data_IF_037518347752
#
_entry.id   IF_037518347752
#
_cell.length_a   1.000
_cell.length_b   1.000
_cell.length_c   1.000
_cell.angle_alpha   90.00
_cell.angle_beta   90.00
_cell.angle_gamma   90.00
#
_symmetry.space_group_name_H-M   'P 1'
#
loop_
_entity.id
_entity.type
_entity.pdbx_description
1 polymer ?
#
# COMPACT_ATOMS: atom_id res chain seq x y z
N UNK A 1 4.37 9.37 -14.54
CA UNK A 1 4.45 8.01 -13.77
C UNK A 1 5.64 8.09 -12.75
N UNK A 2 6.49 7.85 -13.32
CA UNK A 2 8.04 7.09 -12.37
C UNK A 2 7.87 8.25 -11.56
N UNK A 3 8.25 9.28 -11.14
CA UNK A 3 8.30 10.07 -10.38
C UNK A 3 7.14 9.27 -8.88
N UNK A 4 5.98 9.43 -9.33
CA UNK A 4 5.35 8.89 -8.15
C UNK A 4 5.32 7.47 -7.86
N UNK A 5 5.64 6.61 -8.67
CA UNK A 5 6.29 5.30 -8.36
C UNK A 5 7.66 5.58 -7.60
N UNK A 6 8.91 6.07 -7.97
CA UNK A 6 9.84 6.22 -7.07
C UNK A 6 9.32 7.05 -5.78
N UNK A 7 8.67 8.01 -5.88
CA UNK A 7 8.05 8.43 -4.50
C UNK A 7 7.54 7.56 -3.21
N UNK A 8 6.50 6.50 -3.70
CA UNK A 8 5.81 5.42 -3.60
C UNK A 8 7.09 4.56 -2.79
N UNK A 9 8.08 4.41 -3.45
CA UNK A 9 9.07 3.35 -2.91
C UNK A 9 9.63 3.29 -1.70
N UNK A 10 10.02 5.22 -1.89
CA UNK A 10 10.48 5.70 -0.58
C UNK A 10 9.57 5.80 0.84
N UNK A 11 8.50 6.08 0.58
CA UNK A 11 7.72 5.63 1.80
C UNK A 11 7.70 4.33 2.59
N UNK A 12 7.21 4.80 3.75
CA UNK A 12 7.87 3.23 4.99
C UNK A 12 6.55 2.63 4.84
N UNK A 13 7.27 1.15 4.74
CA UNK A 13 6.21 -0.14 4.50
C UNK A 13 5.40 -0.05 5.84
N UNK A 14 4.35 -0.38 5.87
CA UNK A 14 3.25 -0.33 7.28
C UNK A 14 2.81 0.52 7.88
N UNK A 15 2.44 1.50 8.96
CA UNK A 15 2.05 2.20 9.45
C UNK A 15 3.11 3.88 9.93
N UNK A 16 2.84 4.34 9.38
CA UNK A 16 3.27 6.28 9.81
C UNK A 16 2.56 6.85 9.83
N UNK A 17 2.70 8.06 10.40
CA UNK A 17 2.49 9.06 10.98
C UNK A 17 3.40 10.73 9.96
N UNK A 18 3.00 11.39 9.45
CA UNK A 18 3.22 12.71 8.74
C UNK A 18 2.62 13.58 8.35
N UNK A 19 3.07 14.73 7.61
CA UNK A 19 2.88 15.49 6.84
C UNK A 19 1.78 15.68 5.72
N UNK A 20 0.77 16.30 5.14
CA UNK A 20 0.36 16.79 3.87
C UNK A 20 -0.33 17.67 4.30
N UNK A 21 0.06 19.24 2.87
CA UNK A 21 -0.75 20.18 3.18
C UNK A 21 -1.23 20.86 4.36
N UNK A 22 0.07 20.54 5.39
CA UNK A 22 0.09 21.37 6.30
C UNK A 22 -1.05 20.78 7.56
N UNK A 23 -1.14 19.38 7.00
CA UNK A 23 -2.44 18.90 8.01
C UNK A 23 -0.97 17.43 8.74
N UNK A 24 -1.53 17.28 9.86
CA UNK A 24 -1.03 15.66 10.04
C UNK A 24 -2.07 14.23 9.67
N UNK A 25 -1.00 13.50 8.91
CA UNK A 25 -2.11 12.09 8.13
C UNK A 25 -1.36 10.82 8.72
N UNK A 26 -1.78 9.93 9.11
CA UNK A 26 -1.59 8.40 9.29
C UNK A 26 -1.57 7.97 8.33
N UNK A 27 -0.83 6.98 7.40
CA UNK A 27 -0.87 6.09 6.07
C UNK A 27 -0.36 4.98 6.30
N UNK A 28 -0.64 3.98 6.40
CA UNK A 28 -0.48 2.51 6.30
C UNK A 28 -0.59 2.11 4.78
N UNK A 29 1.00 2.20 4.51
CA UNK A 29 1.39 1.49 3.06
C UNK A 29 1.11 -0.30 3.29
N UNK A 30 0.87 -0.86 2.91
CA UNK A 30 1.45 -2.26 2.03
C UNK A 30 1.69 -2.52 0.95
N UNK A 31 2.95 -3.28 0.94
CA UNK A 31 3.53 -3.61 -0.35
C UNK A 31 3.87 -5.49 -0.45
N UNK A 32 3.46 -6.03 -1.56
CA UNK A 32 3.84 -7.38 -1.57
C UNK A 32 5.12 -7.60 -1.89
N UNK A 33 5.59 -8.70 -1.08
CA UNK A 33 7.15 -9.12 -1.49
C UNK A 33 7.54 -9.19 -3.01
N UNK A 34 6.73 -9.07 -4.31
CA UNK A 34 7.25 -8.99 -5.00
C UNK A 34 7.35 -7.76 -5.90
N UNK A 35 6.97 -6.77 -5.03
CA UNK A 35 6.40 -5.33 -5.02
C UNK A 35 5.49 -4.87 -6.53
N UNK A 36 5.00 -5.87 -7.03
CA UNK A 36 3.95 -5.54 -7.80
C UNK A 36 2.74 -5.10 -7.46
N UNK A 37 1.97 -5.26 -6.37
CA UNK A 37 1.19 -4.96 -5.47
C UNK A 37 1.39 -3.94 -4.80
N UNK A 38 0.87 -3.25 -4.20
CA UNK A 38 0.47 -2.42 -3.19
C UNK A 38 -0.47 -1.50 -3.12
N UNK A 39 -1.26 -1.37 -1.43
CA UNK A 39 -2.37 -0.44 -1.42
C UNK A 39 -1.61 0.59 -0.05
N UNK A 40 -2.12 1.40 -0.73
CA UNK A 40 -1.94 2.64 0.74
C UNK A 40 -3.18 3.42 1.28
N UNK A 41 -3.52 3.49 2.01
CA UNK A 41 -4.73 4.21 3.22
C UNK A 41 -3.75 5.07 4.03
N UNK A 42 -4.30 6.75 3.92
CA UNK A 42 -4.32 7.80 4.40
C UNK A 42 -5.57 8.60 5.10
N UNK A 43 -5.35 8.74 6.48
CA UNK A 43 -6.52 9.49 7.33
C UNK A 43 -5.59 10.94 8.11
N UNK A 44 -6.39 12.20 7.31
CA UNK A 44 -6.11 13.27 8.26
C UNK A 44 -6.38 12.89 9.56
N UNK A 45 -5.54 13.39 10.51
CA UNK A 45 -5.61 13.51 11.73
C UNK A 45 -6.11 14.60 12.40
N UNK A 46 -7.17 14.55 13.03
CA UNK A 46 -8.35 15.43 13.56
C UNK A 46 -9.25 16.18 12.72
N UNK A 47 -9.03 15.42 11.16
CA UNK A 47 -9.77 15.98 10.01
C UNK A 47 -10.84 15.29 9.45
N UNK A 48 -11.60 15.14 8.36
CA UNK A 48 -12.31 14.26 7.51
C UNK A 48 -11.52 13.71 6.12
N UNK A 49 -10.53 14.36 6.14
CA UNK A 49 -9.47 13.93 4.85
C UNK A 49 -9.26 12.06 4.98
N UNK A 50 -9.62 11.21 3.80
CA UNK A 50 -8.72 10.47 3.27
C UNK A 50 -8.28 10.12 2.28
N UNK A 51 -7.48 9.56 1.86
CA UNK A 51 -6.49 9.17 0.08
C UNK A 51 -6.60 7.76 0.60
N UNK A 52 -6.67 6.90 -0.64
CA UNK A 52 -6.35 5.70 -0.29
C UNK A 52 -6.46 5.38 -2.23
N UNK A 53 -5.72 4.07 -2.51
CA UNK A 53 -5.86 3.45 -3.48
C UNK A 53 -4.72 2.19 -3.77
N UNK A 54 -5.27 1.71 -4.84
CA UNK A 54 -3.96 0.52 -4.95
C UNK A 54 -3.69 0.82 -6.65
N UNK A 55 -2.25 -0.27 -6.83
CA UNK A 55 -1.55 0.07 -7.64
C UNK A 55 -1.04 -1.31 -8.20
N UNK A 56 -1.36 -1.73 -8.74
CA UNK A 56 -0.52 -2.89 -10.09
C UNK A 56 0.79 -2.54 -11.06
N UNK A 57 1.68 -3.31 -10.85
CA UNK A 57 2.62 -3.02 -11.91
C UNK A 57 2.44 -4.02 -12.52
N UNK A 58 1.61 -4.05 -14.04
CA UNK A 58 1.64 -5.27 -15.00
C UNK A 58 2.83 -4.83 -16.52
N UNK A 59 3.47 -6.32 -17.30
CA UNK A 59 3.80 -6.13 -17.67
C UNK A 59 3.86 -4.79 -18.86
N UNK A 60 2.37 -4.28 -19.08
CA UNK A 60 1.83 -3.30 -20.01
C UNK A 60 2.32 -1.61 -19.22
N UNK A 61 2.24 -2.08 -17.85
CA UNK A 61 2.58 -0.80 -17.34
C UNK A 61 2.02 -0.72 -16.29
N UNK A 62 2.10 0.49 -15.21
CA UNK A 62 1.48 0.84 -13.84
C UNK A 62 0.11 1.45 -13.91
N UNK A 63 -0.85 0.41 -13.50
CA UNK A 63 -2.52 0.45 -13.40
C UNK A 63 -2.87 1.42 -11.81
N UNK A 64 -2.77 2.17 -11.65
CA UNK A 64 -3.56 2.80 -10.44
C UNK A 64 -4.42 3.07 -10.17
N UNK A 65 -5.74 2.67 -9.19
CA UNK A 65 -6.58 2.44 -8.83
C UNK A 65 -7.35 3.17 -7.30
N UNK A 66 -7.61 4.79 -7.73
CA UNK A 66 -8.22 5.24 -6.71
C UNK A 66 -9.47 4.76 -5.93
N UNK A 67 -9.57 5.01 -5.28
CA UNK A 67 -11.17 4.51 -4.26
C UNK A 67 -12.00 5.54 -4.57
N UNK A 68 -12.23 6.75 -3.92
CA UNK A 68 -13.16 7.38 -3.72
C UNK A 68 -12.64 8.90 -4.44
N UNK A 69 -11.69 9.13 -5.19
CA UNK A 69 -10.98 10.33 -5.71
C UNK A 69 -10.43 10.45 -6.95
N UNK A 70 -9.99 11.80 -7.71
CA UNK A 70 -9.03 11.44 -8.97
C UNK A 70 -7.85 11.04 -8.25
N UNK A 71 -7.19 10.98 -9.30
CA UNK A 71 -6.24 9.85 -9.78
C UNK A 71 -4.94 10.97 -9.47
N UNK A 72 -5.06 12.77 -9.35
CA UNK A 72 -4.15 13.57 -9.77
C UNK A 72 -4.06 13.66 -7.87
N UNK A 73 -5.00 13.63 -7.42
CA UNK A 73 -5.43 13.64 -5.65
C UNK A 73 -4.74 13.02 -5.04
N UNK A 74 -4.13 11.49 -5.45
CA UNK A 74 -3.67 10.25 -4.70
C UNK A 74 -2.19 10.77 -5.80
N UNK A 75 -1.75 11.26 -6.32
CA UNK A 75 0.08 11.56 -6.74
C UNK A 75 0.21 12.57 -6.39
N UNK A 76 -0.14 13.31 -5.93
CA UNK A 76 -0.20 14.88 -5.55
C UNK A 76 0.08 14.49 -3.79
N UNK A 77 -0.66 13.92 -3.07
CA UNK A 77 -0.65 12.89 -1.80
C UNK A 77 0.94 12.08 -1.82
N UNK A 78 0.94 11.11 -2.57
CA UNK A 78 2.15 10.53 -2.66
C UNK A 78 3.58 11.53 -2.97
N UNK A 79 3.18 12.06 -3.39
CA UNK A 79 4.42 13.07 -4.38
C UNK A 79 5.11 14.39 -2.50
N UNK A 80 4.16 14.71 -2.10
CA UNK A 80 3.96 15.44 -1.51
C UNK A 80 4.11 15.22 0.09
N UNK A 81 3.37 14.11 0.78
CA UNK A 81 3.69 13.47 2.03
C UNK A 81 4.87 13.29 2.66
N UNK A 82 5.02 13.65 3.95
CA UNK A 82 6.52 13.73 4.55
C UNK A 82 5.89 12.87 5.46
N UNK A 83 6.70 11.18 5.54
CA UNK A 83 6.91 10.97 6.90
C UNK A 83 7.23 11.38 7.59
N UNK A 84 6.67 11.12 9.40
CA UNK A 84 7.49 12.33 10.01
C UNK A 84 8.76 10.82 10.78
N UNK A 85 10.18 10.60 10.46
CA UNK A 85 10.62 9.87 11.42
C UNK A 85 10.78 9.06 12.63
N UNK A 86 9.99 10.27 13.43
CA UNK A 86 10.17 9.65 15.08
C UNK A 86 8.69 8.61 15.01
N UNK A 87 7.85 9.15 14.10
CA UNK A 87 6.20 8.21 14.33
C UNK A 87 5.98 7.20 13.56
N UNK A 88 7.55 6.73 12.45
CA UNK A 88 7.73 5.78 11.82
C UNK A 88 7.84 4.45 13.08
N UNK A 89 6.59 3.60 13.36
CA UNK A 89 6.56 2.66 14.39
C UNK A 89 7.42 1.51 14.40
N UNK A 90 8.29 1.35 15.09
CA UNK A 90 8.36 0.11 16.01
C UNK A 90 7.24 0.56 17.58
N UNK A 91 6.28 -0.02 18.00
CA UNK A 91 5.80 1.16 19.05
C UNK A 91 6.13 1.57 20.44
N UNK A 92 5.71 3.37 20.19
CA UNK A 92 6.01 3.51 22.06
C UNK A 92 5.40 3.00 22.48
N UNK A 93 4.73 2.85 23.86
CA UNK A 93 4.36 2.09 24.64
C UNK A 93 2.89 3.57 25.08
N UNK A 94 1.54 2.96 24.92
CA UNK A 94 0.91 3.87 24.73
C UNK A 94 0.85 4.37 26.21
N UNK A 95 0.70 5.82 26.03
CA UNK A 95 -0.13 6.59 27.44
C UNK A 95 -1.51 6.88 27.25
N UNK A 96 -2.38 6.39 27.60
CA UNK A 96 -3.45 6.33 27.72
C UNK A 96 -4.25 7.11 26.09
N UNK A 97 -4.38 6.51 24.79
CA UNK A 97 -5.72 7.05 24.77
C UNK A 97 -6.46 6.26 23.98
N UNK A 98 -7.80 5.24 24.40
CA UNK A 98 -8.90 5.10 23.79
C UNK A 98 -9.10 5.16 22.81
N UNK A 99 -7.76 5.31 21.58
CA UNK A 99 -8.22 5.33 20.07
C UNK A 99 -8.15 3.85 19.68
N UNK A 100 -8.48 2.98 19.63
CA UNK A 100 -8.61 1.72 18.66
C UNK A 100 -8.05 2.16 16.92
N UNK A 101 -6.42 2.35 16.91
CA UNK A 101 -6.46 1.95 15.30
C UNK A 101 -7.61 1.56 14.54
N UNK A 102 -7.89 2.14 13.40
CA UNK A 102 -8.63 1.48 12.68
C UNK A 102 -8.38 0.43 12.50
N UNK A 103 -8.69 -0.90 12.50
CA UNK A 103 -8.36 -2.11 11.96
C UNK A 103 -9.18 -2.06 10.77
N UNK A 104 -8.42 -2.19 9.54
CA UNK A 104 -9.20 -2.36 8.36
C UNK A 104 -10.34 -3.40 8.76
N UNK A 105 -11.38 -2.81 8.50
CA UNK A 105 -12.88 -3.08 8.69
C UNK A 105 -12.96 -4.41 7.32
N UNK A 106 -12.93 -5.74 8.16
CA UNK A 106 -12.97 -7.27 7.29
C UNK A 106 -13.62 -6.64 5.56
N UNK A 107 -13.05 -6.46 4.55
CA UNK A 107 -13.46 -6.66 3.31
C UNK A 107 -12.04 -6.72 2.27
N UNK A 108 -11.00 -6.76 3.53
CA UNK A 108 -9.62 -6.36 2.20
C UNK A 108 -8.93 -7.87 2.31
N UNK A 109 -9.46 -9.28 2.17
CA UNK A 109 -9.49 -10.50 2.41
C UNK A 109 -9.38 -10.84 0.96
N UNK A 110 -9.63 -10.28 0.02
CA UNK A 110 -9.76 -10.81 -1.39
C UNK A 110 -8.98 -10.52 -2.31
N UNK A 111 -7.47 -10.25 -1.98
CA UNK A 111 -6.15 -10.64 -2.85
C UNK A 111 -5.26 -11.71 -2.85
N UNK A 112 -5.57 -12.87 -2.11
CA UNK A 112 -4.87 -14.09 -1.94
C UNK A 112 -5.96 -15.01 -2.52
N UNK A 113 -6.04 -15.16 -3.37
CA UNK A 113 -6.46 -16.53 -4.56
C UNK A 113 -5.34 -16.70 -5.74
N UNK A 114 -4.17 -16.80 -5.59
CA UNK A 114 -3.13 -17.46 -6.14
C UNK A 114 -2.93 -18.72 -5.81
N UNK A 115 -3.82 -19.51 -5.73
CA UNK A 115 -3.81 -21.48 -5.77
C UNK A 115 -3.02 -21.15 -7.02
N UNK A 116 -2.03 -21.43 -6.47
CA UNK A 116 -0.59 -22.45 -7.73
C UNK A 116 -1.74 -23.15 -9.08
N UNK A 117 -1.48 -22.86 -10.62
CA UNK A 117 -1.88 -23.98 -10.88
C UNK A 117 -0.78 -24.06 -11.93
N UNK A 118 -0.08 -24.96 -12.17
CA UNK A 118 1.17 -25.08 -12.68
C UNK A 118 2.34 -26.67 -11.61
N UNK A 119 1.55 -27.56 -11.71
CA UNK A 119 2.53 -28.85 -11.40
C UNK A 119 2.92 -29.31 -12.61
N UNK A 120 4.01 -28.78 -13.36
CA UNK A 120 4.96 -29.50 -14.22
C UNK A 120 5.25 -30.94 -13.38
N UNK A 121 4.63 -32.08 -14.57
CA UNK A 121 5.06 -33.16 -14.03
C UNK A 121 6.68 -33.44 -15.21
N UNK A 122 7.80 -33.30 -14.31
CA UNK A 122 8.83 -33.12 -15.36
C UNK A 122 9.31 -34.93 -14.76
N UNK A 123 8.87 -35.81 -15.88
CA UNK A 123 9.99 -36.71 -16.17
C UNK A 123 8.69 -37.87 -17.12
N UNK A 124 10.29 -38.58 -18.19
CA UNK A 124 9.78 -39.57 -18.57
C UNK A 124 8.57 -39.69 -20.04
N UNK A 125 9.42 -38.75 -21.07
CA UNK A 125 9.79 -39.29 -22.23
C UNK A 125 10.92 -40.44 -22.82
N UNK A 126 10.36 -41.39 -22.86
CA UNK A 126 11.71 -42.38 -24.03
C UNK A 126 10.45 -43.49 -24.81
N UNK A 127 10.11 -43.07 -25.67
CA UNK A 127 9.75 -44.17 -26.85
C UNK A 127 11.37 -44.70 -27.58
N UNK A 128 11.10 -46.23 -27.49
CA UNK A 128 12.69 -46.53 -28.03
C UNK A 128 11.65 -48.07 -28.86
N UNK A 129 11.62 -47.88 -30.73
CA UNK A 129 11.21 -48.98 -30.87
C UNK A 129 11.01 -50.58 -31.12
#
# INVERSE_FOLDING_TARGET
MDQFLAALDRLPIGYSEGRYAGHRWSVTLDMAADRRRCWLWGEQLGGTGRVSFNLYRLADGPLLRPCEMPAETVIAFVLAYRPDPDLITPPRPAVGRSGSAPRPTSDMRLADRSRCIGGIDCSTGMIAT
#
